data_IF_697581150194
#
_entry.id   IF_697581150194
#
_cell.length_a   1.000
_cell.length_b   1.000
_cell.length_c   1.000
_cell.angle_alpha   90.00
_cell.angle_beta   90.00
_cell.angle_gamma   90.00
#
_symmetry.space_group_name_H-M   'P 1'
#
loop_
_entity.id
_entity.type
_entity.pdbx_description
1 polymer ?
#
# COMPACT_ATOMS: atom_id res chain seq x y z
N UNK A 1 -1.40 0.45 10.46
CA UNK A 1 -1.40 1.77 9.41
C UNK A 1 -0.44 0.78 8.31
N UNK A 2 -1.16 0.83 7.12
CA UNK A 2 -0.80 0.52 6.12
C UNK A 2 0.43 0.42 5.34
N UNK A 3 0.76 1.82 5.14
CA UNK A 3 1.96 2.68 4.50
C UNK A 3 2.12 4.08 5.48
N UNK A 4 3.09 4.76 5.56
CA UNK A 4 3.44 6.21 6.19
C UNK A 4 4.64 6.89 5.16
N UNK A 5 4.88 8.12 4.82
CA UNK A 5 6.00 8.79 4.57
C UNK A 5 6.56 9.61 5.66
N UNK A 6 7.81 9.86 4.90
CA UNK A 6 8.65 10.58 6.03
C UNK A 6 9.47 11.53 5.59
N UNK A 7 9.27 13.09 5.12
CA UNK A 7 9.83 13.91 4.11
C UNK A 7 10.84 14.63 5.30
N UNK A 8 12.06 14.37 4.82
CA UNK A 8 13.33 15.03 5.19
C UNK A 8 14.27 16.02 4.14
N UNK A 9 13.68 17.34 4.36
CA UNK A 9 14.18 18.48 3.97
C UNK A 9 15.04 19.02 3.90
N UNK A 10 16.21 18.86 4.65
CA UNK A 10 17.35 19.29 4.60
C UNK A 10 18.02 18.62 3.48
N UNK A 11 17.95 17.07 3.14
CA UNK A 11 18.49 16.03 2.15
C UNK A 11 17.24 15.97 1.01
N UNK A 12 15.90 16.57 1.23
CA UNK A 12 15.18 16.35 -0.08
C UNK A 12 14.86 15.01 -0.67
N UNK A 13 14.85 14.27 0.88
CA UNK A 13 14.89 12.59 0.64
C UNK A 13 13.21 12.36 1.34
N UNK A 14 12.24 11.31 0.52
CA UNK A 14 11.20 10.60 1.11
C UNK A 14 11.65 9.24 1.55
N UNK A 15 11.20 8.89 2.85
CA UNK A 15 11.42 7.73 3.03
C UNK A 15 9.94 7.17 2.92
N UNK A 16 9.73 6.05 2.47
CA UNK A 16 7.79 5.24 2.36
C UNK A 16 8.01 4.01 2.94
N UNK A 17 7.63 4.21 4.01
CA UNK A 17 7.35 2.78 5.06
C UNK A 17 5.96 2.47 4.29
N UNK A 18 6.27 0.71 4.25
CA UNK A 18 5.33 -0.20 3.64
C UNK A 18 5.34 -1.31 4.61
N UNK A 19 3.42 -1.58 4.76
CA UNK A 19 3.64 -2.90 5.59
C UNK A 19 3.22 -4.15 5.18
N UNK A 20 4.51 -4.63 4.89
CA UNK A 20 4.36 -6.19 4.25
C UNK A 20 3.37 -7.41 4.27
N UNK A 21 3.14 -7.30 5.59
CA UNK A 21 1.42 -8.03 6.01
C UNK A 21 0.50 -7.73 5.05
N UNK A 22 0.33 -6.64 4.14
CA UNK A 22 -1.14 -6.43 3.27
C UNK A 22 -0.91 -7.51 2.18
N UNK A 23 -2.23 -7.51 1.65
CA UNK A 23 -1.99 -8.35 0.51
C UNK A 23 -1.15 -7.24 -0.96
N UNK A 24 -0.82 -8.52 -1.69
CA UNK A 24 -0.26 -7.90 -2.76
C UNK A 24 -0.58 -6.49 -3.53
N UNK A 25 -2.10 -6.64 -3.81
CA UNK A 25 -2.78 -5.58 -4.40
C UNK A 25 -3.28 -4.32 -3.28
N UNK A 26 -3.14 -4.36 -2.07
CA UNK A 26 -3.52 -3.60 -1.04
C UNK A 26 -2.07 -2.72 -1.56
N UNK A 27 -0.94 -3.40 -0.85
CA UNK A 27 0.65 -2.95 -1.00
C UNK A 27 0.38 -1.94 -2.11
N UNK A 28 0.71 -2.55 -3.40
CA UNK A 28 0.72 -1.74 -4.62
C UNK A 28 -0.38 -0.45 -4.67
N UNK A 29 -1.82 -0.44 -3.94
CA UNK A 29 -2.55 0.59 -3.53
C UNK A 29 -1.73 1.52 -3.07
N UNK A 30 -1.21 1.47 -1.94
CA UNK A 30 -0.73 2.11 -0.59
C UNK A 30 0.89 2.60 -1.24
N UNK A 31 1.24 2.03 -1.79
CA UNK A 31 2.71 2.87 -2.46
C UNK A 31 1.84 3.89 -3.18
N UNK A 32 1.54 3.18 -4.27
CA UNK A 32 1.03 4.45 -5.07
C UNK A 32 0.36 5.83 -4.02
N UNK A 33 -0.24 5.46 -3.04
CA UNK A 33 -0.58 6.88 -2.39
C UNK A 33 0.60 7.47 -2.02
N UNK A 34 1.20 6.49 -1.19
CA UNK A 34 2.69 7.22 -0.37
C UNK A 34 3.10 8.44 -1.92
N UNK A 35 2.99 7.73 -2.94
CA UNK A 35 3.83 8.39 -4.14
C UNK A 35 3.51 9.87 -4.19
N UNK A 36 1.67 9.76 -4.43
CA UNK A 36 0.67 11.40 -4.32
C UNK A 36 1.44 11.96 -3.31
N UNK A 37 1.32 11.74 -2.03
CA UNK A 37 1.96 12.32 -1.06
C UNK A 37 3.27 13.01 -1.15
N UNK A 38 4.38 12.48 -1.77
CA UNK A 38 6.00 12.80 -2.41
C UNK A 38 5.77 14.06 -3.56
N UNK A 39 4.63 13.57 -4.31
CA UNK A 39 4.29 14.95 -5.33
C UNK A 39 3.39 16.55 -4.77
N UNK A 40 2.90 16.02 -3.48
CA UNK A 40 2.49 17.03 -2.87
C UNK A 40 2.76 17.56 -1.47
N UNK A 41 4.29 17.24 -1.72
CA UNK A 41 4.66 17.88 0.13
C UNK A 41 4.89 19.13 0.10
N UNK A 42 4.71 20.24 -0.80
CA UNK A 42 3.89 21.66 -0.44
C UNK A 42 2.82 21.77 0.41
N UNK A 43 1.91 20.90 -0.09
CA UNK A 43 0.61 21.11 0.41
C UNK A 43 0.74 20.45 2.24
N UNK A 44 1.38 19.47 2.14
CA UNK A 44 1.27 19.04 3.60
C UNK A 44 1.88 20.04 4.20
N UNK A 45 3.18 21.12 3.86
CA UNK A 45 4.28 21.89 4.23
C UNK A 45 3.08 22.91 4.84
N UNK A 46 2.46 23.89 3.94
CA UNK A 46 1.11 23.99 4.28
C UNK A 46 -0.31 24.04 4.72
N UNK A 47 0.21 22.49 5.70
CA UNK A 47 -0.91 22.37 6.32
C UNK A 47 -2.54 21.90 5.72
N UNK A 48 -2.06 21.48 4.28
CA UNK A 48 -3.29 21.49 3.12
C UNK A 48 -3.55 19.68 3.57
N UNK A 49 -3.89 18.80 4.87
CA UNK A 49 -3.69 17.68 4.62
C UNK A 49 -4.52 16.78 3.80
N UNK A 50 -6.11 17.06 3.77
CA UNK A 50 -7.24 16.72 3.11
C UNK A 50 -6.80 16.95 1.79
N UNK A 51 -6.42 18.18 1.03
CA UNK A 51 -5.78 18.37 0.04
C UNK A 51 -4.50 17.22 -0.84
N UNK A 52 -3.92 17.09 0.42
CA UNK A 52 -3.18 16.06 -0.35
C UNK A 52 -3.54 14.67 -0.52
N UNK A 53 -4.36 14.14 0.67
CA UNK A 53 -4.77 13.03 0.89
C UNK A 53 -5.76 13.31 -0.55
N UNK A 54 -6.64 14.13 -0.89
CA UNK A 54 -7.23 13.23 -2.17
C UNK A 54 -6.74 13.36 -3.51
N UNK A 55 -5.62 14.55 -3.33
CA UNK A 55 -4.40 14.09 -4.36
C UNK A 55 -4.19 13.00 -4.25
N UNK A 56 -3.74 12.02 -3.43
CA UNK A 56 -2.87 10.77 -3.36
C UNK A 56 -3.85 9.91 -3.83
N UNK A 57 -5.17 9.95 -3.18
CA UNK A 57 -6.56 8.69 -3.57
C UNK A 57 -6.58 9.13 -5.29
N UNK A 58 -7.07 10.08 -5.65
CA UNK A 58 -7.13 10.30 -7.06
C UNK A 58 -5.60 9.99 -7.89
N UNK A 59 -4.99 10.49 -7.14
CA UNK A 59 -2.78 9.90 -7.78
C UNK A 59 -3.47 8.24 -8.25
N UNK A 60 -3.20 7.56 -6.85
CA UNK A 60 -3.30 5.79 -6.55
C UNK A 60 -4.27 5.57 -8.12
N UNK A 61 -5.42 5.97 -7.45
CA UNK A 61 -6.47 5.46 -8.50
C UNK A 61 -6.27 5.66 -10.06
N UNK A 62 -5.84 7.16 -10.03
CA UNK A 62 -5.58 7.43 -11.88
C UNK A 62 -4.37 5.86 -12.54
N UNK A 63 -3.26 6.03 -11.49
CA UNK A 63 -2.40 5.14 -11.69
C UNK A 63 -2.74 4.15 -12.12
N UNK A 64 -3.33 3.53 -11.22
CA UNK A 64 -3.76 1.57 -10.81
C UNK A 64 -4.93 1.14 -12.23
N UNK A 65 -5.56 2.25 -11.83
CA UNK A 65 -6.91 2.22 -12.71
C UNK A 65 -7.50 3.24 -13.66
N UNK A 66 -6.63 3.80 -14.91
CA UNK A 66 -7.09 4.49 -15.76
C UNK A 66 -7.71 4.71 -16.23
N UNK A 67 -8.60 5.73 -16.74
CA UNK A 67 -10.01 6.30 -17.00
C UNK A 67 -10.33 5.48 -17.99
N UNK A 68 -9.98 5.03 -19.37
CA UNK A 68 -10.26 3.75 -20.08
C UNK A 68 -11.00 2.40 -19.60
N UNK A 69 -9.92 2.60 -18.44
CA UNK A 69 -10.38 1.05 -18.04
C UNK A 69 -11.70 1.05 -16.82
N UNK A 70 -11.92 2.24 -15.97
CA UNK A 70 -12.90 2.36 -15.94
C UNK A 70 -14.29 2.84 -16.72
N UNK A 71 -13.89 3.25 -17.55
CA UNK A 71 -15.34 3.73 -18.68
C UNK A 71 -15.65 2.12 -19.25
N UNK A 72 -14.80 1.36 -19.19
CA UNK A 72 -15.52 -0.11 -19.44
C UNK A 72 -15.55 -1.04 -18.83
N UNK A 73 -15.58 -0.92 -16.95
CA UNK A 73 -16.04 -1.40 -16.34
C UNK A 73 -17.17 -0.35 -16.26
N UNK A 74 -17.29 0.53 -15.93
CA UNK A 74 -18.85 0.74 -15.81
C UNK A 74 -19.69 0.12 -17.15
N UNK A 75 -19.27 0.17 -18.32
CA UNK A 75 -20.27 -0.67 -19.42
C UNK A 75 -20.32 -1.82 -19.15
N UNK A 76 -19.70 -2.48 -18.76
CA UNK A 76 -19.93 -4.20 -18.20
C UNK A 76 -20.98 -3.84 -16.71
N UNK A 77 -20.21 -3.09 -15.84
CA UNK A 77 -20.94 -2.78 -14.71
C UNK A 77 -22.54 -2.88 -14.84
N UNK A 78 -22.52 -1.98 -15.83
CA UNK A 78 -24.35 -1.25 -16.16
C UNK A 78 -25.03 -2.45 -16.89
N UNK A 79 -24.16 -3.36 -17.88
CA UNK A 79 -25.29 -4.65 -18.04
C UNK A 79 -25.43 -5.44 -17.32
N UNK A 80 -24.86 -5.67 -16.44
CA UNK A 80 -24.93 -6.37 -14.92
C UNK A 80 -26.51 -6.29 -14.42
N UNK A 81 -27.68 -6.97 -13.84
CA UNK A 81 -28.73 -6.90 -13.56
C UNK A 81 -29.01 -7.36 -12.33
N UNK A 82 -27.88 -7.96 -11.65
CA UNK A 82 -27.83 -7.97 -10.25
C UNK A 82 -26.62 -7.85 -9.34
N UNK A 83 -26.21 -7.37 -8.25
CA UNK A 83 -25.13 -7.20 -7.03
C UNK A 83 -24.53 -8.55 -7.37
N UNK A 84 -24.86 -9.11 -7.77
CA UNK A 84 -24.23 -10.33 -8.00
C UNK A 84 -23.47 -10.40 -8.82
N UNK A 85 -24.03 -10.44 -10.34
CA UNK A 85 -23.25 -10.31 -11.57
C UNK A 85 -22.32 -8.43 -12.11
N UNK A 86 -22.76 -7.70 -10.76
CA UNK A 86 -21.86 -6.48 -10.84
C UNK A 86 -20.54 -6.69 -9.82
N UNK A 87 -20.66 -7.39 -8.92
CA UNK A 87 -19.71 -7.57 -7.90
C UNK A 87 -18.83 -8.66 -9.03
N UNK A 88 -18.83 -9.64 -9.60
CA UNK A 88 -18.32 -10.34 -10.55
C UNK A 88 -17.61 -9.30 -11.69
N UNK A 89 -18.06 -8.70 -12.09
CA UNK A 89 -17.51 -7.46 -13.29
C UNK A 89 -16.48 -6.87 -12.37
N UNK A 90 -16.40 -6.74 -11.15
CA UNK A 90 -15.51 -5.91 -10.15
C UNK A 90 -14.49 -6.81 -10.12
N UNK A 91 -14.70 -7.81 -9.64
CA UNK A 91 -14.00 -8.98 -9.30
C UNK A 91 -12.95 -9.31 -10.54
N UNK A 92 -13.24 -9.49 -12.01
CA UNK A 92 -12.86 -9.65 -13.34
C UNK A 92 -12.09 -8.44 -13.49
N UNK A 93 -11.95 -7.04 -13.30
CA UNK A 93 -11.64 -6.26 -13.37
C UNK A 93 -10.65 -6.52 -12.71
N UNK A 94 -10.63 -6.36 -11.32
CA UNK A 94 -9.36 -6.69 -10.42
C UNK A 94 -8.43 -7.43 -10.63
N UNK A 95 -8.94 -8.67 -11.03
CA UNK A 95 -7.87 -9.47 -11.89
C UNK A 95 -7.29 -8.94 -12.58
N UNK A 96 -7.59 -8.58 -13.59
CA UNK A 96 -6.75 -8.31 -14.65
C UNK A 96 -6.02 -7.04 -14.76
N UNK A 97 -6.50 -6.13 -13.93
CA UNK A 97 -5.43 -4.62 -13.45
C UNK A 97 -4.75 -5.03 -11.59
N UNK A 98 -4.56 -6.11 -11.14
CA UNK A 98 -3.95 -6.39 -10.14
C UNK A 98 -4.45 -5.62 -9.24
N UNK A 99 -5.76 -5.16 -8.85
CA UNK A 99 -5.84 -3.85 -7.88
C UNK A 99 -7.42 -4.88 -7.35
N UNK A 100 -7.52 -3.79 -5.77
CA UNK A 100 -8.85 -4.17 -4.85
C UNK A 100 -9.99 -4.02 -6.18
N UNK A 101 -11.10 -5.56 -5.68
CA UNK A 101 -12.37 -5.05 -6.12
C UNK A 101 -12.63 -3.80 -5.75
N UNK A 102 -12.81 -3.40 -4.71
CA UNK A 102 -13.39 -1.73 -3.97
C UNK A 102 -12.63 -0.95 -4.64
N UNK A 103 -11.31 -0.98 -4.97
CA UNK A 103 -10.15 0.44 -5.80
C UNK A 103 -11.39 0.35 -7.55
N UNK A 104 -11.38 -0.77 -8.08
CA UNK A 104 -12.22 -0.85 -9.34
C UNK A 104 -13.73 -0.34 -9.12
N UNK A 105 -14.25 -0.72 -8.06
CA UNK A 105 -15.62 0.38 -7.51
C UNK A 105 -15.82 1.47 -7.70
N UNK A 106 -14.77 1.74 -6.25
CA UNK A 106 -14.69 3.48 -6.54
C UNK A 106 -14.13 3.98 -7.62
N UNK A 107 -13.47 3.50 -8.41
CA UNK A 107 -13.03 4.35 -9.42
C UNK A 107 -13.88 4.25 -11.02
N UNK A 108 -14.51 3.41 -10.65
CA UNK A 108 -16.01 3.06 -11.85
C UNK A 108 -17.04 4.20 -11.34
N UNK A 109 -17.38 3.78 -10.50
CA UNK A 109 -18.26 5.11 -9.82
C UNK A 109 -17.80 6.71 -10.03
N UNK A 110 -16.75 7.12 -9.62
CA UNK A 110 -15.88 8.05 -10.04
C UNK A 110 -15.88 8.59 -11.20
N UNK A 111 -16.00 7.58 -12.35
CA UNK A 111 -15.74 7.84 -13.28
C UNK A 111 -17.13 7.80 -14.17
N UNK A 112 -18.68 7.67 -13.63
CA UNK A 112 -19.90 7.61 -13.95
C UNK A 112 -20.32 8.90 -13.34
N UNK A 113 -19.93 9.70 -12.13
CA UNK A 113 -19.99 10.79 -11.38
C UNK A 113 -19.47 12.22 -12.52
N UNK A 114 -18.05 11.73 -13.22
CA UNK A 114 -17.93 12.82 -13.70
C UNK A 114 -18.21 12.64 -15.23
N UNK A 115 -18.97 11.86 -15.33
CA UNK A 115 -19.53 11.90 -17.18
C UNK A 115 -21.15 11.71 -16.77
N UNK A 116 -21.53 12.47 -15.31
CA UNK A 116 -22.66 12.54 -15.10
C UNK A 116 -24.06 11.20 -15.56
N UNK A 117 -23.22 10.25 -15.44
CA UNK A 117 -24.33 8.55 -15.91
C UNK A 117 -24.86 7.80 -14.64
N UNK A 118 -25.71 6.78 -14.59
CA UNK A 118 -26.21 7.12 -13.76
C UNK A 118 -25.72 5.53 -13.62
N UNK A 119 -25.39 5.27 -11.98
CA UNK A 119 -24.74 4.57 -10.99
C UNK A 119 -25.77 3.93 -10.20
N UNK A 120 -25.69 2.64 -10.43
CA UNK A 120 -26.38 1.95 -8.83
C UNK A 120 -25.45 1.04 -8.02
N UNK A 121 -25.17 1.30 -7.12
CA UNK A 121 -24.97 0.97 -5.60
C UNK A 121 -25.12 -0.38 -5.69
N UNK A 122 -24.25 -0.92 -4.97
CA UNK A 122 -23.87 -2.72 -4.47
C UNK A 122 -24.30 -2.29 -2.64
N UNK A 123 -25.04 -3.40 -2.66
CA UNK A 123 -25.12 -3.17 -1.00
C UNK A 123 -24.17 -3.40 -0.08
N UNK A 124 -23.46 -2.60 0.68
CA UNK A 124 -22.15 -2.67 1.13
C UNK A 124 -21.71 -3.60 1.85
N UNK A 125 -22.82 -4.50 2.36
CA UNK A 125 -22.22 -5.67 2.65
C UNK A 125 -22.13 -7.02 1.95
N UNK A 126 -22.43 -6.92 1.50
CA UNK A 126 -22.56 -8.16 0.45
C UNK A 126 -20.97 -7.57 -0.75
N UNK A 127 -20.59 -6.63 -0.86
CA UNK A 127 -19.49 -5.77 -1.86
C UNK A 127 -18.36 -6.56 -0.65
N UNK A 128 -18.14 -6.01 1.04
CA UNK A 128 -17.24 -6.41 1.62
C UNK A 128 -17.12 -7.64 1.64
N UNK A 129 -18.18 -8.82 1.85
CA UNK A 129 -18.02 -10.16 2.03
C UNK A 129 -17.07 -10.60 0.68
N UNK A 130 -17.60 -10.62 -0.62
CA UNK A 130 -17.11 -10.85 -1.33
C UNK A 130 -15.48 -10.42 -1.85
N UNK A 131 -15.00 -9.30 -1.54
CA UNK A 131 -13.88 -8.93 -1.40
C UNK A 131 -13.08 -9.55 0.03
N UNK A 132 -13.04 -9.81 0.82
CA UNK A 132 -12.90 -10.63 1.74
C UNK A 132 -12.66 -12.43 1.38
N UNK A 133 -13.67 -12.46 0.28
CA UNK A 133 -13.40 -14.20 -0.01
C UNK A 133 -11.88 -13.57 -1.01
N UNK A 134 -11.87 -12.54 -2.14
CA UNK A 134 -11.69 -12.45 -2.75
C UNK A 134 -9.59 -12.51 -2.45
N UNK A 135 -9.44 -11.71 -1.20
CA UNK A 135 -8.57 -11.28 -0.66
C UNK A 135 -8.08 -12.66 0.08
N UNK A 136 -8.64 -14.14 0.29
CA UNK A 136 -8.59 -14.66 0.75
C UNK A 136 -7.70 -15.67 -0.27
N UNK A 137 -7.65 -15.59 -1.42
CA UNK A 137 -6.71 -16.22 -2.43
C UNK A 137 -5.39 -15.46 -3.19
N UNK A 138 -5.30 -14.72 -1.77
CA UNK A 138 -3.59 -13.81 -2.11
C UNK A 138 -2.55 -14.40 -1.20
N UNK A 139 -1.59 -14.50 -1.28
CA UNK A 139 -0.71 -14.56 -0.05
C UNK A 139 -0.92 -12.65 0.29
N UNK A 140 0.09 -12.66 1.39
CA UNK A 140 0.49 -11.10 2.03
C UNK A 140 1.92 -10.87 1.09
N UNK A 141 2.13 -10.16 1.01
CA UNK A 141 3.78 -9.71 0.24
C UNK A 141 4.45 -10.34 1.88
N UNK A 142 4.48 -10.67 3.12
CA UNK A 142 5.51 -10.74 4.03
C UNK A 142 5.57 -12.71 3.60
N UNK A 143 4.34 -13.32 3.41
CA UNK A 143 4.00 -14.57 2.82
C UNK A 143 4.75 -15.40 1.66
N UNK A 144 4.48 -14.10 0.59
CA UNK A 144 5.08 -14.61 -0.14
C UNK A 144 6.54 -14.26 -0.51
N UNK A 145 7.27 -13.34 0.73
CA UNK A 145 8.73 -12.89 0.71
C UNK A 145 9.65 -13.98 1.30
N UNK A 146 8.50 -14.46 1.91
CA UNK A 146 9.82 -15.21 3.09
C UNK A 146 8.88 -16.73 2.98
N UNK A 147 7.79 -17.40 2.36
CA UNK A 147 7.96 -18.29 2.28
C UNK A 147 6.85 -19.09 3.09
N UNK A 148 6.02 -18.02 3.95
CA UNK A 148 5.43 -18.51 5.23
C UNK A 148 6.13 -18.37 6.91
N UNK A 149 7.75 -18.34 6.53
CA UNK A 149 8.77 -18.30 7.95
C UNK A 149 8.75 -17.10 8.02
N UNK A 150 9.24 -16.80 9.68
CA UNK A 150 9.29 -16.13 10.35
C UNK A 150 11.06 -15.89 9.91
N UNK A 151 11.36 -15.07 9.36
CA UNK A 151 12.56 -14.71 8.69
C UNK A 151 13.92 -14.75 9.89
N UNK A 152 15.06 -14.55 9.69
CA UNK A 152 15.95 -13.75 10.74
C UNK A 152 15.73 -12.36 10.22
N UNK A 153 16.51 -11.55 11.27
CA UNK A 153 16.85 -10.24 10.90
C UNK A 153 17.69 -9.98 9.85
N UNK A 154 19.07 -11.23 9.24
CA UNK A 154 19.57 -10.91 8.01
C UNK A 154 18.61 -11.19 7.15
N UNK A 155 18.29 -12.46 7.37
CA UNK A 155 17.43 -12.62 5.61
C UNK A 155 16.78 -11.73 5.29
N UNK A 156 15.90 -10.90 6.60
CA UNK A 156 14.66 -10.07 6.37
C UNK A 156 15.56 -8.82 5.43
N UNK A 157 16.52 -8.18 6.30
CA UNK A 157 17.27 -6.90 5.66
C UNK A 157 17.70 -7.22 3.75
N UNK A 158 18.45 -8.81 3.98
CA UNK A 158 18.77 -8.91 2.78
C UNK A 158 17.69 -8.93 1.46
N UNK A 159 16.92 -9.98 1.62
CA UNK A 159 15.47 -10.05 1.26
C UNK A 159 14.80 -8.32 0.84
N UNK A 160 14.68 -7.58 2.00
CA UNK A 160 14.54 -5.75 1.18
C UNK A 160 15.70 -5.12 0.62
N UNK A 161 16.56 -5.33 0.93
CA UNK A 161 17.31 -4.75 0.04
C UNK A 161 17.47 -4.84 -1.43
N UNK A 162 17.20 -6.53 -1.56
CA UNK A 162 17.57 -7.51 -2.86
C UNK A 162 16.37 -6.74 -3.57
N UNK A 163 14.75 -6.91 -3.14
CA UNK A 163 13.75 -6.32 -3.87
C UNK A 163 13.59 -4.76 -4.05
N UNK A 164 13.63 -3.94 -3.26
CA UNK A 164 13.62 -2.34 -2.43
C UNK A 164 14.69 -1.67 -2.70
N UNK A 165 16.05 -2.32 -2.70
CA UNK A 165 16.96 -1.25 -2.90
C UNK A 165 17.35 -0.48 -2.12
N UNK A 166 16.72 -0.31 -1.03
CA UNK A 166 16.67 0.57 0.41
C UNK A 166 18.27 0.50 1.00
N UNK A 167 18.45 1.77 1.34
CA UNK A 167 19.56 2.22 2.53
C UNK A 167 19.39 2.35 3.44
N UNK A 168 17.97 1.82 4.05
CA UNK A 168 17.08 2.16 5.60
C UNK A 168 18.09 1.53 6.28
N UNK A 169 18.23 0.32 6.20
CA UNK A 169 19.23 -0.34 7.48
C UNK A 169 20.46 -0.19 7.07
N UNK A 170 21.25 0.26 6.20
CA UNK A 170 22.57 0.77 6.43
C UNK A 170 22.45 2.34 7.39
N UNK A 171 21.42 3.27 6.52
CA UNK A 171 20.94 4.31 7.96
C UNK A 171 21.11 3.92 9.19
N UNK A 172 20.12 3.19 9.47
CA UNK A 172 19.59 2.88 10.68
C UNK A 172 21.18 2.24 11.69
N UNK A 173 22.06 1.07 10.94
CA UNK A 173 23.01 0.93 11.22
C UNK A 173 24.35 1.71 11.75
N UNK A 174 23.99 2.72 11.22
CA UNK A 174 25.08 3.68 11.04
C UNK A 174 24.54 4.96 12.35
N UNK A 175 23.16 5.11 12.65
CA UNK A 175 22.59 5.43 13.81
C UNK A 175 22.86 4.99 14.70
N UNK A 176 22.69 3.80 14.84
CA UNK A 176 22.90 3.24 15.86
C UNK A 176 24.35 2.97 16.41
N UNK A 177 25.58 2.75 15.79
CA UNK A 177 27.02 2.88 16.31
C UNK A 177 27.12 4.29 16.61
N UNK A 178 27.06 5.38 15.51
CA UNK A 178 27.14 6.55 15.82
C UNK A 178 26.45 7.06 17.36
N UNK A 179 25.53 6.84 17.72
CA UNK A 179 24.72 7.19 19.16
C UNK A 179 24.84 6.29 20.49
N UNK A 180 25.73 5.12 20.14
CA UNK A 180 25.22 3.96 20.82
C UNK A 180 24.00 3.52 21.27
N UNK A 181 23.24 3.67 20.81
CA UNK A 181 21.29 3.83 20.41
C UNK A 181 21.12 1.86 21.10
N UNK A 182 20.30 1.89 22.06
CA UNK A 182 20.00 0.45 22.73
C UNK A 182 19.06 -0.25 21.33
N UNK A 183 18.74 -1.49 22.12
CA UNK A 183 18.11 -2.69 21.25
C UNK A 183 16.49 -2.22 20.86
N UNK A 184 16.41 -1.36 22.30
CA UNK A 184 14.94 -0.79 22.47
C UNK A 184 14.53 0.36 21.35
N UNK A 185 15.63 1.13 20.70
CA UNK A 185 15.43 1.64 19.98
C UNK A 185 15.08 1.23 18.50
N UNK A 186 15.40 -0.09 18.08
CA UNK A 186 15.02 -0.89 16.96
C UNK A 186 13.20 -1.07 17.39
N UNK A 187 12.73 -1.31 18.58
CA UNK A 187 11.49 -1.90 18.88
C UNK A 187 10.80 -0.77 18.42
N UNK A 188 11.41 0.50 18.48
CA UNK A 188 10.73 1.77 18.40
C UNK A 188 10.49 2.44 17.21
N UNK A 189 11.06 1.95 16.55
CA UNK A 189 11.23 2.60 14.90
C UNK A 189 10.45 1.48 14.17
N UNK A 190 10.93 0.35 14.32
CA UNK A 190 10.44 -1.02 13.55
C UNK A 190 9.24 -1.57 13.88
N UNK A 191 8.21 -0.96 15.17
CA UNK A 191 7.32 -1.34 15.95
C UNK A 191 7.44 -3.19 16.13
N UNK A 192 8.85 -3.70 16.54
CA UNK A 192 8.58 -5.34 16.75
C UNK A 192 8.52 -5.53 18.03
N UNK A 193 8.70 -6.74 18.55
CA UNK A 193 8.57 -7.69 19.63
C UNK A 193 9.92 -6.75 20.27
N UNK A 194 10.26 -6.95 21.72
CA UNK A 194 11.84 -6.49 22.10
C UNK A 194 12.66 -7.68 21.88
N UNK A 195 11.84 -8.78 21.49
CA UNK A 195 12.96 -9.99 21.12
C UNK A 195 13.87 -10.22 19.76
N UNK A 196 13.04 -9.35 18.97
CA UNK A 196 13.14 -9.14 17.31
C UNK A 196 13.89 -7.94 17.42
N UNK A 197 13.78 -7.08 18.43
CA UNK A 197 14.92 -5.65 18.38
C UNK A 197 15.96 -6.41 18.69
N UNK A 198 16.34 -7.29 19.39
CA UNK A 198 17.66 -7.79 19.77
C UNK A 198 18.34 -8.54 18.49
N UNK A 199 17.88 -9.23 17.89
CA UNK A 199 18.29 -10.07 16.34
C UNK A 199 18.79 -8.64 15.31
N UNK A 200 17.49 -7.60 15.39
CA UNK A 200 17.87 -6.57 14.11
C UNK A 200 19.07 -5.58 14.90
N UNK A 201 19.19 -5.43 16.01
CA UNK A 201 20.28 -4.66 16.80
C UNK A 201 21.78 -4.94 16.48
N UNK A 202 22.08 -6.28 16.53
CA UNK A 202 22.89 -7.12 16.48
C UNK A 202 23.98 -7.40 15.38
N UNK A 203 22.92 -7.37 13.90
CA UNK A 203 22.50 -7.70 12.81
C UNK A 203 22.99 -6.31 12.16
N UNK A 204 22.17 -5.28 12.78
CA UNK A 204 22.26 -4.22 11.98
C UNK A 204 24.08 -3.47 12.47
N UNK A 205 24.51 -3.59 13.72
CA UNK A 205 25.78 -3.25 14.66
C UNK A 205 26.67 -4.14 13.70
N UNK A 206 26.87 -5.36 13.36
CA UNK A 206 27.81 -5.57 12.89
C UNK A 206 27.86 -5.72 10.99
N UNK A 207 27.03 -4.61 10.72
CA UNK A 207 27.20 -4.37 9.08
C UNK A 207 28.49 -3.21 9.23
#
# INVERSE_FOLDING_TARGET
ENALHIHLPDSQTTWIYLNLDSKVHDFKYWMAHEFGHVLTIDLLAAGEVDAAEDFADAFAGALLFPRAAAEKSYAAYKRARTDQGRINVLIDYAKKYFISPLSVYIETEKYADAQQLPFEGIDSKQLHIRIGVFNKGYKTLSEALFDDETPSADHFMRVAQENFGTDFYKALGNYLRDYEAPPKSIASILGGSPMDAHAFHEALVSM
#
